data_IF_472040073055
#
_entry.id   IF_472040073055
#
_cell.length_a   1.000
_cell.length_b   1.000
_cell.length_c   1.000
_cell.angle_alpha   90.00
_cell.angle_beta   90.00
_cell.angle_gamma   90.00
#
_symmetry.space_group_name_H-M   'P 1'
#
loop_
_entity.id
_entity.type
_entity.pdbx_description
1 polymer ?
#
# COMPACT_ATOMS: atom_id res chain seq x y z
N UNK A 1 13.12 -37.08 -55.26
CA UNK A 1 13.74 -36.28 -54.92
C UNK A 1 12.99 -34.75 -54.82
N UNK A 2 11.77 -34.86 -53.89
CA UNK A 2 10.64 -34.27 -53.12
C UNK A 2 11.64 -33.30 -52.08
N UNK A 3 12.04 -32.18 -51.92
CA UNK A 3 12.44 -31.55 -51.14
C UNK A 3 11.46 -31.03 -49.81
N UNK A 4 11.34 -31.29 -48.87
CA UNK A 4 10.20 -31.18 -47.44
C UNK A 4 11.66 -29.63 -46.74
N UNK A 5 11.09 -28.77 -47.04
CA UNK A 5 11.60 -27.50 -45.93
C UNK A 5 10.43 -27.30 -45.22
N UNK A 6 10.27 -27.38 -44.14
CA UNK A 6 9.09 -26.39 -43.02
C UNK A 6 10.03 -25.13 -43.17
N UNK A 7 9.15 -23.85 -42.89
CA UNK A 7 9.60 -22.91 -42.59
C UNK A 7 9.52 -22.23 -41.34
N UNK A 8 11.43 -21.23 -41.45
CA UNK A 8 11.20 -20.55 -40.55
C UNK A 8 10.87 -19.63 -39.89
N UNK A 9 9.82 -19.34 -38.56
CA UNK A 9 9.17 -18.75 -37.97
C UNK A 9 10.24 -17.42 -37.33
N UNK A 10 9.95 -16.38 -38.01
CA UNK A 10 11.12 -15.10 -37.34
C UNK A 10 10.59 -14.74 -35.44
N UNK A 11 11.67 -15.38 -34.86
CA UNK A 11 11.77 -14.70 -33.54
C UNK A 11 11.35 -13.18 -33.22
N UNK A 12 10.35 -12.89 -32.61
CA UNK A 12 9.88 -11.86 -32.09
C UNK A 12 11.09 -10.83 -31.09
N UNK A 13 11.44 -10.45 -31.73
CA UNK A 13 12.52 -9.49 -31.10
C UNK A 13 12.42 -9.41 -29.52
N UNK A 14 12.90 -9.72 -28.48
CA UNK A 14 12.87 -9.05 -27.41
C UNK A 14 13.66 -7.48 -27.29
N UNK A 15 12.75 -6.75 -27.19
CA UNK A 15 13.04 -4.76 -26.99
C UNK A 15 13.83 -4.97 -25.59
N UNK A 16 15.10 -4.57 -25.91
CA UNK A 16 15.80 -4.36 -24.53
C UNK A 16 15.38 -2.87 -24.52
N UNK A 17 15.20 -3.33 -23.24
CA UNK A 17 14.49 -1.75 -21.98
C UNK A 17 16.34 -1.91 -21.81
N UNK A 18 16.53 -0.76 -22.62
CA UNK A 18 17.72 -0.23 -22.32
C UNK A 18 17.90 1.11 -21.14
N UNK A 19 17.63 0.81 -19.96
CA UNK A 19 17.25 1.84 -19.35
C UNK A 19 18.42 2.65 -18.62
N UNK A 20 18.77 3.29 -19.33
CA UNK A 20 19.66 3.83 -19.03
C UNK A 20 19.51 4.76 -17.40
N UNK A 21 19.62 4.86 -16.75
CA UNK A 21 19.60 5.19 -15.35
C UNK A 21 20.67 5.56 -14.31
N UNK A 22 20.79 6.77 -14.37
CA UNK A 22 21.99 6.96 -13.64
C UNK A 22 21.87 6.24 -12.13
N UNK A 23 23.25 5.65 -12.06
CA UNK A 23 23.18 4.97 -10.57
C UNK A 23 23.22 6.44 -9.16
N UNK A 24 22.10 5.55 -8.43
CA UNK A 24 22.17 5.42 -7.15
C UNK A 24 21.14 5.91 -6.21
N UNK A 25 19.90 6.27 -6.66
CA UNK A 25 18.82 6.14 -5.98
C UNK A 25 17.83 4.50 -6.06
N UNK A 26 17.19 4.42 -4.71
CA UNK A 26 17.00 2.83 -4.86
C UNK A 26 15.14 3.03 -5.22
N UNK A 27 14.64 2.38 -6.17
CA UNK A 27 13.45 2.00 -6.83
C UNK A 27 12.44 2.33 -5.54
N UNK A 28 11.24 3.47 -5.37
CA UNK A 28 10.67 3.71 -4.31
C UNK A 28 9.68 2.78 -4.09
N UNK A 29 9.29 1.63 -4.92
CA UNK A 29 8.50 0.36 -4.51
C UNK A 29 9.59 -0.32 -3.72
N UNK A 30 10.89 -0.49 -3.59
CA UNK A 30 11.68 -1.38 -2.53
C UNK A 30 11.95 -0.52 -1.39
N UNK A 31 10.46 0.30 -1.09
CA UNK A 31 10.87 1.47 0.08
C UNK A 31 9.20 1.31 0.65
N UNK A 32 8.70 0.45 0.07
CA UNK A 32 7.21 0.36 0.71
C UNK A 32 7.21 -0.51 2.28
N UNK A 33 6.58 0.01 3.33
CA UNK A 33 6.52 -0.83 4.20
C UNK A 33 5.60 -1.96 3.86
N UNK A 34 5.80 -3.29 4.46
CA UNK A 34 4.79 -4.65 3.94
C UNK A 34 4.12 -4.10 5.02
N UNK A 35 3.84 -4.49 6.56
CA UNK A 35 2.92 -3.58 7.21
C UNK A 35 1.69 -2.31 6.75
N UNK A 36 2.96 -1.41 6.25
CA UNK A 36 1.27 -0.71 6.06
C UNK A 36 1.01 -0.63 4.50
N UNK A 37 1.97 -1.35 3.30
CA UNK A 37 1.41 -1.74 2.02
C UNK A 37 0.87 -2.96 2.26
N UNK A 38 -0.22 -2.35 2.37
CA UNK A 38 -2.05 -3.66 2.07
C UNK A 38 -2.76 -2.48 2.64
N UNK A 39 -3.93 -2.66 1.34
CA UNK A 39 -4.77 -1.71 1.76
C UNK A 39 -5.84 -1.80 2.72
N UNK A 40 -6.21 -2.52 3.06
CA UNK A 40 -7.05 -2.28 4.23
C UNK A 40 -6.43 -1.59 5.36
N UNK A 41 -4.88 -1.88 6.15
CA UNK A 41 -4.32 -1.84 6.92
C UNK A 41 -4.01 -0.11 6.63
N UNK A 42 -3.53 0.63 5.13
CA UNK A 42 -3.59 1.88 4.71
C UNK A 42 -4.88 2.65 5.13
N UNK A 43 -5.81 2.10 4.40
CA UNK A 43 -7.22 2.85 4.99
C UNK A 43 -7.35 3.11 6.65
N UNK A 44 -7.37 1.86 7.38
CA UNK A 44 -7.03 2.31 8.87
C UNK A 44 -6.19 3.30 9.66
N UNK A 45 -5.17 3.29 9.08
CA UNK A 45 -4.35 3.95 9.42
C UNK A 45 -4.75 5.83 9.23
N UNK A 46 -5.00 5.49 8.13
CA UNK A 46 -5.61 6.82 6.98
C UNK A 46 -7.03 7.59 7.94
N UNK A 47 -7.98 6.64 8.06
CA UNK A 47 -9.14 7.12 9.03
C UNK A 47 -8.63 7.44 10.25
N UNK A 48 -7.59 6.94 11.29
CA UNK A 48 -7.04 6.66 12.55
C UNK A 48 -6.12 8.00 12.89
N UNK A 49 -5.53 8.76 11.17
CA UNK A 49 -5.04 9.66 11.57
C UNK A 49 -5.51 10.94 11.59
N UNK A 50 -7.12 10.98 10.99
CA UNK A 50 -8.09 11.94 11.02
C UNK A 50 -8.81 12.63 12.35
N UNK A 51 -8.75 11.44 13.21
CA UNK A 51 -9.14 11.49 14.69
C UNK A 51 -8.63 11.01 15.72
N UNK A 52 -8.35 11.78 16.90
CA UNK A 52 -7.75 11.94 17.85
C UNK A 52 -8.21 10.11 18.48
N UNK A 53 -9.45 9.50 18.31
CA UNK A 53 -9.64 8.11 18.72
C UNK A 53 -10.77 7.77 17.78
N UNK A 54 -10.51 6.54 17.43
CA UNK A 54 -11.66 5.95 16.77
C UNK A 54 -12.28 4.84 17.03
N UNK A 55 -13.59 4.43 17.27
CA UNK A 55 -14.35 3.27 17.54
C UNK A 55 -14.31 2.25 16.21
N UNK A 56 -14.27 1.30 16.57
CA UNK A 56 -14.01 -0.12 16.15
C UNK A 56 -15.26 -0.37 15.33
N UNK A 57 -16.19 -0.07 15.48
CA UNK A 57 -17.57 -0.08 14.80
C UNK A 57 -17.91 1.24 14.05
N UNK A 58 -17.03 2.49 13.79
CA UNK A 58 -17.41 2.90 12.71
C UNK A 58 -16.27 2.85 11.66
N UNK A 59 -14.81 2.25 11.87
CA UNK A 59 -13.86 1.66 11.09
C UNK A 59 -14.61 0.37 9.97
N UNK A 60 -15.25 -0.39 11.12
CA UNK A 60 -16.09 -1.67 9.94
C UNK A 60 -16.66 -0.73 9.11
N UNK A 61 -17.81 -0.02 9.54
CA UNK A 61 -18.83 0.71 9.00
C UNK A 61 -17.96 1.44 7.37
N UNK A 62 -17.06 2.49 7.61
CA UNK A 62 -16.41 3.38 6.76
C UNK A 62 -15.79 2.31 5.65
N UNK A 63 -15.10 1.22 6.44
CA UNK A 63 -14.02 0.72 5.51
C UNK A 63 -14.99 -0.54 4.68
N UNK A 64 -16.36 -0.57 5.28
CA UNK A 64 -16.86 -2.28 4.42
C UNK A 64 -16.41 -3.62 5.01
N UNK A 65 -16.07 -3.22 6.17
CA UNK A 65 -15.59 -4.63 6.18
C UNK A 65 -16.12 -5.71 7.64
N UNK A 66 -15.90 -6.65 7.12
CA UNK A 66 -16.41 -7.97 8.75
C UNK A 66 -15.50 -7.11 9.74
N UNK A 67 -15.93 -7.79 10.80
CA UNK A 67 -15.67 -7.52 12.27
C UNK A 67 -14.30 -8.61 12.59
N UNK A 68 -14.08 -9.87 11.81
CA UNK A 68 -12.93 -10.72 11.89
C UNK A 68 -12.33 -10.20 10.77
N UNK A 69 -12.36 -9.48 9.80
CA UNK A 69 -11.18 -8.69 8.73
C UNK A 69 -10.83 -7.79 9.67
N UNK A 70 -11.56 -6.51 10.29
CA UNK A 70 -10.97 -5.79 10.74
C UNK A 70 -10.09 -5.97 12.01
N UNK A 71 -10.59 -7.26 12.66
CA UNK A 71 -9.72 -7.83 14.10
C UNK A 71 -8.03 -8.25 13.64
N UNK A 72 -8.08 -9.23 12.45
CA UNK A 72 -6.99 -9.53 11.89
C UNK A 72 -6.24 -8.52 11.54
N UNK A 73 -6.73 -7.32 10.68
CA UNK A 73 -6.03 -6.19 10.50
C UNK A 73 -4.72 -5.31 12.04
N UNK A 74 -6.04 -4.82 12.55
CA UNK A 74 -5.76 -4.07 13.51
C UNK A 74 -4.83 -5.28 15.08
N UNK A 75 -5.03 -6.55 15.05
CA UNK A 75 -3.74 -7.41 15.83
C UNK A 75 -2.20 -7.03 15.00
N UNK A 76 -2.18 -6.99 13.54
CA UNK A 76 -0.80 -6.81 12.98
C UNK A 76 -0.60 -5.67 13.22
N UNK A 77 -1.38 -4.31 13.05
CA UNK A 77 -1.04 -3.36 12.98
C UNK A 77 -0.51 -2.70 14.98
N UNK A 78 -0.96 -3.20 15.98
CA UNK A 78 -0.88 -3.21 17.20
C UNK A 78 0.23 -4.19 17.49
N UNK A 79 0.61 -4.90 16.91
CA UNK A 79 2.04 -5.80 16.90
C UNK A 79 3.26 -4.92 16.59
N UNK A 80 3.16 -4.15 15.30
CA UNK A 80 3.90 -3.83 14.63
C UNK A 80 3.90 -2.12 15.71
N UNK A 81 3.24 -1.93 16.65
CA UNK A 81 3.45 -0.45 17.49
C UNK A 81 2.77 0.90 16.59
N UNK A 82 1.76 0.63 15.80
CA UNK A 82 1.73 1.26 14.73
C UNK A 82 -0.18 1.87 15.21
N UNK A 83 -0.92 1.05 16.16
CA UNK A 83 -2.04 1.46 16.50
C UNK A 83 -1.77 1.17 18.17
N UNK A 84 -2.51 1.87 19.05
CA UNK A 84 -2.81 1.28 20.53
C UNK A 84 -4.78 1.38 20.22
N UNK A 85 -5.09 -0.42 20.89
CA UNK A 85 -6.28 -0.87 21.13
C UNK A 85 -6.66 -0.63 22.83
N UNK A 86 -7.79 -0.10 22.97
CA UNK A 86 -8.03 0.25 24.02
C UNK A 86 -9.65 -0.18 24.30
N UNK A 87 -9.94 -1.43 24.86
CA UNK A 87 -10.95 -1.65 25.76
C UNK A 87 -11.78 -1.33 26.54
N UNK A 88 -12.98 -0.46 26.78
CA UNK A 88 -13.45 -0.08 28.02
C UNK A 88 -15.25 -0.01 27.55
N UNK A 89 -16.05 0.74 28.53
CA UNK A 89 -17.30 0.49 28.54
C UNK A 89 -18.15 1.89 28.05
N UNK A 90 -18.87 2.47 27.43
CA UNK A 90 -19.95 3.18 27.07
C UNK A 90 -21.29 3.20 27.82
N UNK A 91 -21.46 3.22 28.63
CA UNK A 91 -22.64 2.89 29.77
C UNK A 91 -22.60 1.17 30.27
N UNK A 92 -23.31 0.52 29.51
CA UNK A 92 -23.33 -0.97 29.92
C UNK A 92 -23.14 -1.50 28.78
N UNK A 93 -22.76 -0.88 27.05
CA UNK A 93 -21.74 -1.96 26.35
C UNK A 93 -20.31 -1.63 26.49
N UNK A 94 -19.88 -2.83 25.72
CA UNK A 94 -18.50 -3.13 25.90
C UNK A 94 -17.72 -2.34 24.80
N UNK A 95 -17.50 -1.33 24.35
CA UNK A 95 -16.03 -0.91 23.03
C UNK A 95 -15.11 -1.10 23.22
N UNK A 96 -14.63 -0.89 22.08
CA UNK A 96 -13.47 -0.94 21.44
C UNK A 96 -12.83 0.53 20.53
N UNK A 97 -11.57 1.42 21.14
CA UNK A 97 -11.17 2.38 20.33
C UNK A 97 -9.63 2.37 20.07
N UNK A 98 -9.64 2.79 19.16
CA UNK A 98 -8.48 2.61 18.29
C UNK A 98 -7.41 4.05 18.37
N UNK A 99 -6.64 4.27 19.06
CA UNK A 99 -5.76 5.72 18.47
C UNK A 99 -4.27 4.84 17.80
N UNK A 100 -3.98 6.04 16.61
CA UNK A 100 -2.88 5.87 16.24
C UNK A 100 -1.50 6.45 16.77
N UNK A 101 -0.52 5.49 17.05
CA UNK A 101 0.52 6.15 17.41
C UNK A 101 1.41 6.98 16.55
N UNK A 102 2.92 7.60 17.66
CA UNK A 102 3.32 8.41 16.58
C UNK A 102 4.23 7.29 15.32
N UNK A 103 4.36 6.23 15.89
CA UNK A 103 5.14 5.61 14.63
C UNK A 103 4.23 4.85 13.70
N UNK A 104 3.05 4.98 14.24
CA UNK A 104 1.94 4.49 13.09
C UNK A 104 1.86 5.47 12.56
N UNK A 105 1.57 7.08 12.57
CA UNK A 105 1.59 8.57 11.65
C UNK A 105 3.20 8.25 11.05
N UNK A 106 4.32 8.52 11.56
CA UNK A 106 5.87 8.33 10.78
C UNK A 106 5.33 7.36 9.97
N UNK A 107 4.96 5.87 9.85
CA UNK A 107 4.84 5.19 8.94
C UNK A 107 4.11 5.15 7.89
N UNK A 108 2.72 6.03 8.49
CA UNK A 108 1.64 6.61 7.15
C UNK A 108 2.70 7.62 6.89
N UNK A 109 3.04 8.23 7.06
CA UNK A 109 3.57 9.16 5.83
C UNK A 109 4.51 8.68 4.97
N UNK A 110 5.60 7.93 5.49
CA UNK A 110 6.35 7.44 5.25
C UNK A 110 6.02 6.57 3.11
N UNK A 111 4.46 5.94 3.46
CA UNK A 111 4.51 5.16 2.79
C UNK A 111 3.33 6.15 1.79
N UNK A 112 2.82 7.01 2.21
CA UNK A 112 2.39 7.99 1.46
C UNK A 112 3.12 8.21 0.60
N UNK A 113 4.49 8.99 1.15
CA UNK A 113 5.23 9.91 0.33
C UNK A 113 5.93 8.74 -0.62
N UNK A 114 6.06 7.46 -0.61
CA UNK A 114 6.29 6.69 -1.58
C UNK A 114 5.16 6.41 -2.54
N UNK A 115 4.31 6.32 -2.31
CA UNK A 115 3.22 5.63 -3.50
C UNK A 115 3.09 7.55 -4.20
N UNK A 116 3.57 8.60 -3.56
CA UNK A 116 3.29 10.18 -4.19
C UNK A 116 4.63 9.72 -5.06
N UNK A 117 5.45 9.41 -4.97
CA UNK A 117 6.89 9.15 -5.49
C UNK A 117 6.60 8.37 -6.78
N UNK A 118 6.06 7.44 -6.94
CA UNK A 118 5.86 6.43 -7.49
C UNK A 118 4.76 7.24 -8.87
N UNK A 119 3.55 7.45 -8.31
CA UNK A 119 3.02 8.42 -8.93
C UNK A 119 3.55 9.52 -10.10
N UNK A 120 4.08 10.11 -9.64
CA UNK A 120 5.06 10.92 -10.12
C UNK A 120 5.96 10.99 -11.21
N UNK A 121 6.42 9.53 -10.61
CA UNK A 121 7.75 8.99 -11.96
C UNK A 121 6.48 8.54 -12.83
N UNK A 122 5.48 8.04 -12.68
CA UNK A 122 4.97 7.81 -13.75
C UNK A 122 4.12 8.65 -14.56
N UNK A 123 3.76 9.75 -13.85
CA UNK A 123 3.22 10.87 -14.70
C UNK A 123 4.08 11.79 -15.54
N UNK A 124 5.29 11.88 -15.25
CA UNK A 124 6.76 12.34 -15.71
C UNK A 124 6.56 11.41 -17.16
N UNK A 125 6.84 10.54 -17.17
CA UNK A 125 6.76 9.18 -18.27
C UNK A 125 5.90 9.50 -19.55
N UNK A 126 5.45 10.22 -19.42
CA UNK A 126 4.09 11.02 -20.18
C UNK A 126 4.90 11.16 -22.09
N UNK A 127 3.83 10.92 -23.04
CA UNK A 127 4.87 10.28 -24.38
C UNK A 127 5.32 11.36 -24.76
N UNK A 128 6.63 11.81 -25.12
CA UNK A 128 7.35 12.78 -25.91
C UNK A 128 6.82 13.71 -26.74
N UNK A 129 7.19 14.67 -26.52
CA UNK A 129 6.32 16.24 -27.34
C UNK A 129 6.64 15.40 -28.51
N UNK A 130 5.86 14.70 -29.40
CA UNK A 130 5.96 14.84 -30.71
C UNK A 130 6.56 16.17 -31.41
N UNK A 131 7.90 15.87 -32.01
CA UNK A 131 8.31 17.05 -32.67
C UNK A 131 7.99 17.01 -34.14
#
# INVERSE_FOLDING_TARGET
MTNDQPAQHPVTAQHPVTAQHPATAQHPVTALDDVVHQRVRLGILTVAHQARRVEFGFLRTALGLTAGNLSQHLTVLEKAGLIAVEKGYEGRRARTWLTLTPDGDRALRAEVAQLKRLIHEFEQEGPAPAS
#
